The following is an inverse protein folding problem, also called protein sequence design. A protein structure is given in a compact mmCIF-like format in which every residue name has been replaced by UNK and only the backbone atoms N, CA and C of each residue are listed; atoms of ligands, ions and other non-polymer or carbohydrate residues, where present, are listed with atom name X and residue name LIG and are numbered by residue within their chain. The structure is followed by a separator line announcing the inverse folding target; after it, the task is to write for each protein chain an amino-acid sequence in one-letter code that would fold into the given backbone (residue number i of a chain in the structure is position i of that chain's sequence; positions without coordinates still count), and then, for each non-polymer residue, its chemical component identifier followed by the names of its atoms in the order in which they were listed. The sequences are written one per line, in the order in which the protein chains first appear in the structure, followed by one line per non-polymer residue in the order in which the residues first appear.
data_IF_667795681754
#
_entry.id   IF_667795681754
#
_cell.length_a   1.000
_cell.length_b   1.000
_cell.length_c   1.000
_cell.angle_alpha   90.00
_cell.angle_beta   90.00
_cell.angle_gamma   90.00
#
_symmetry.space_group_name_H-M   'P 1'
#
loop_
_entity.id
_entity.type
_entity.pdbx_description
1 polymer ?
#
# COMPACT_ATOMS: atom_id res chain seq x y z
N UNK A 1 -42.82 8.86 -9.23
CA UNK A 1 -41.42 8.47 -9.24
C UNK A 1 -40.80 9.62 -7.84
N UNK A 2 -40.06 9.02 -6.93
CA UNK A 2 -39.89 9.40 -5.25
C UNK A 2 -38.34 10.48 -5.74
N UNK A 3 -38.92 11.91 -5.69
CA UNK A 3 -37.48 12.18 -6.15
C UNK A 3 -36.98 12.70 -4.73
N UNK A 4 -36.49 12.49 -4.45
CA UNK A 4 -35.88 12.69 -2.96
C UNK A 4 -34.62 12.47 -2.69
N UNK A 5 -34.05 12.57 -3.94
CA UNK A 5 -32.64 12.32 -4.13
C UNK A 5 -31.54 12.98 -5.09
N UNK A 6 -32.54 13.15 -6.32
CA UNK A 6 -32.13 13.72 -7.70
C UNK A 6 -32.43 15.08 -7.85
N UNK A 7 -31.16 15.46 -7.98
CA UNK A 7 -31.40 16.94 -7.38
C UNK A 7 -31.19 17.82 -6.17
N UNK A 8 -31.22 16.84 -5.73
CA UNK A 8 -30.94 17.52 -3.86
C UNK A 8 -29.09 17.81 -3.04
N UNK A 9 -29.12 18.91 -2.93
CA UNK A 9 -27.89 18.49 -1.98
C UNK A 9 -28.25 18.03 -0.47
N UNK A 10 -27.67 16.28 -0.60
CA UNK A 10 -27.93 15.52 0.35
C UNK A 10 -26.42 15.65 1.07
N UNK A 11 -26.18 15.09 1.96
CA UNK A 11 -25.48 14.63 2.73
C UNK A 11 -24.61 13.62 2.26
N UNK A 12 -23.26 13.34 2.21
CA UNK A 12 -22.77 12.05 1.61
C UNK A 12 -22.82 10.89 2.53
N UNK A 13 -23.31 9.65 2.46
CA UNK A 13 -23.33 8.62 3.31
C UNK A 13 -21.73 8.28 3.84
N UNK A 14 -20.50 8.40 3.28
CA UNK A 14 -19.04 8.03 3.47
C UNK A 14 -18.13 9.38 4.62
N UNK A 15 -19.40 10.23 4.57
CA UNK A 15 -18.32 11.60 4.64
C UNK A 15 -17.80 11.37 6.42
N UNK A 16 -18.70 10.89 7.33
CA UNK A 16 -18.66 10.64 8.20
C UNK A 16 -17.62 9.46 8.93
N UNK A 17 -17.50 8.57 8.25
CA UNK A 17 -16.22 7.77 9.00
C UNK A 17 -14.49 8.59 7.86
N UNK A 18 -14.84 8.87 6.30
CA UNK A 18 -13.93 9.60 5.80
C UNK A 18 -13.27 10.91 6.91
N UNK A 19 -13.98 11.86 7.64
CA UNK A 19 -13.90 12.91 8.11
C UNK A 19 -13.56 12.73 9.43
N UNK A 20 -13.48 11.67 9.87
CA UNK A 20 -13.22 11.30 11.48
C UNK A 20 -12.25 10.65 11.43
N UNK A 21 -11.15 10.40 10.45
CA UNK A 21 -10.16 9.05 10.55
C UNK A 21 -10.47 7.79 10.34
N UNK A 22 -12.00 7.50 10.64
CA UNK A 22 -12.44 6.41 10.68
C UNK A 22 -12.88 5.37 9.38
N UNK A 23 -12.44 5.69 8.52
CA UNK A 23 -12.17 5.00 7.54
C UNK A 23 -11.17 4.18 7.41
N UNK A 24 -11.10 3.19 6.61
CA UNK A 24 -10.20 1.77 7.17
C UNK A 24 -9.30 2.18 5.35
N UNK A 25 -8.09 2.48 5.27
CA UNK A 25 -7.41 2.29 3.95
C UNK A 25 -6.83 1.05 3.86
N UNK A 26 -5.99 0.73 2.85
CA UNK A 26 -4.83 -0.29 2.99
C UNK A 26 -3.61 -0.36 3.97
N UNK A 27 -3.50 0.77 4.43
CA UNK A 27 -2.15 0.90 4.87
C UNK A 27 -2.43 1.29 6.45
N UNK A 28 -4.16 1.21 6.80
CA UNK A 28 -4.47 1.22 8.29
C UNK A 28 -4.46 -0.23 8.74
N UNK A 29 -4.50 -1.25 7.90
CA UNK A 29 -5.03 -2.50 8.36
C UNK A 29 -3.62 -3.34 9.10
N UNK A 30 -3.70 -3.88 10.13
CA UNK A 30 -2.91 -4.09 10.70
C UNK A 30 -3.18 -5.74 11.69
N UNK A 31 -2.28 -6.96 11.09
CA UNK A 31 -2.15 -8.23 11.19
C UNK A 31 -1.37 -8.50 11.62
N UNK A 32 -1.73 -9.59 12.97
CA UNK A 32 -0.51 -10.22 13.49
C UNK A 32 0.38 -11.59 12.88
N UNK A 33 1.71 -10.81 13.12
CA UNK A 33 2.51 -11.38 12.07
C UNK A 33 2.62 -10.95 10.69
N UNK A 34 1.96 -9.70 10.45
CA UNK A 34 2.58 -8.29 9.07
C UNK A 34 3.82 -8.27 9.06
N UNK A 35 4.12 -8.73 7.93
CA UNK A 35 5.85 -8.75 7.54
C UNK A 35 5.81 -7.48 6.05
N UNK A 36 6.26 -6.20 6.24
CA UNK A 36 6.47 -5.31 5.30
C UNK A 36 7.57 -5.68 3.93
N UNK A 37 7.01 -5.11 3.26
CA UNK A 37 8.08 -5.24 1.79
C UNK A 37 8.51 -3.60 1.24
N UNK A 38 9.83 -4.04 0.69
CA UNK A 38 10.51 -2.82 -0.09
C UNK A 38 11.14 -3.14 -1.27
N UNK A 39 10.76 -2.22 -1.96
CA UNK A 39 11.30 -2.76 -3.79
C UNK A 39 12.47 -2.33 -4.44
N UNK A 40 13.30 -2.48 -4.08
CA UNK A 40 14.30 -2.09 -5.12
C UNK A 40 14.07 -2.32 -7.09
N UNK A 41 14.41 -0.55 -7.33
CA UNK A 41 14.04 -0.21 -8.76
C UNK A 41 15.42 0.08 -9.50
N UNK A 42 15.34 -0.47 -10.64
CA UNK A 42 16.52 0.43 -11.26
C UNK A 42 16.66 2.03 -11.48
N UNK A 43 18.16 2.35 -11.07
CA UNK A 43 17.85 4.14 -11.27
C UNK A 43 18.46 4.22 -13.03
N UNK A 44 18.71 2.94 -13.59
CA UNK A 44 18.75 3.02 -15.46
C UNK A 44 17.25 2.57 -15.85
N UNK A 45 16.98 3.37 -17.19
CA UNK A 45 15.96 3.53 -17.48
C UNK A 45 16.19 2.04 -18.81
N UNK A 46 17.11 1.66 -19.39
CA UNK A 46 17.02 0.94 -20.47
C UNK A 46 18.56 0.03 -19.81
N UNK A 47 18.62 -0.85 -19.33
CA UNK A 47 19.80 -1.61 -19.10
C UNK A 47 19.80 -3.29 -18.85
N UNK A 48 20.31 -3.84 -19.19
CA UNK A 48 20.96 -5.18 -18.75
C UNK A 48 21.15 -5.28 -16.89
N UNK A 49 20.69 -6.28 -16.74
CA UNK A 49 20.83 -7.00 -15.54
C UNK A 49 22.01 -8.05 -15.22
N UNK A 50 23.37 -7.58 -14.88
CA UNK A 50 24.61 -8.81 -14.61
C UNK A 50 24.15 -9.34 -13.69
N UNK A 51 24.04 -8.79 -12.37
CA UNK A 51 24.22 -9.48 -11.11
C UNK A 51 23.09 -8.80 -10.44
N UNK A 52 22.70 -9.53 -9.43
CA UNK A 52 21.79 -8.97 -7.96
C UNK A 52 22.59 -9.55 -6.67
N UNK A 53 23.36 -8.51 -6.16
CA UNK A 53 23.89 -8.99 -4.77
C UNK A 53 22.77 -8.91 -3.67
N UNK A 54 22.12 -9.75 -2.95
CA UNK A 54 21.20 -9.85 -1.77
C UNK A 54 22.06 -10.06 -0.31
N UNK A 55 22.89 -10.45 -0.30
CA UNK A 55 24.08 -11.10 0.76
C UNK A 55 23.73 -9.95 2.09
N UNK A 56 24.11 -8.60 1.81
CA UNK A 56 23.83 -7.11 2.62
C UNK A 56 22.69 -7.62 3.11
N UNK A 57 21.54 -7.15 2.56
CA UNK A 57 20.18 -6.95 2.77
C UNK A 57 19.60 -8.66 3.39
N UNK A 58 19.99 -9.39 3.45
CA UNK A 58 19.81 -10.81 4.36
C UNK A 58 20.47 -10.59 5.40
N UNK A 59 21.44 -10.30 5.29
CA UNK A 59 22.44 -10.10 6.73
C UNK A 59 21.49 -9.07 7.63
N UNK A 60 20.92 -8.55 7.47
CA UNK A 60 20.09 -7.55 7.81
C UNK A 60 19.15 -7.85 9.45
N UNK A 61 19.20 -7.68 10.24
CA UNK A 61 18.28 -7.97 11.56
C UNK A 61 16.74 -7.66 10.89
N UNK A 62 16.06 -8.28 10.84
CA UNK A 62 14.28 -8.20 10.61
C UNK A 62 14.13 -8.41 9.44
N UNK A 63 14.95 -8.75 7.99
CA UNK A 63 14.69 -9.02 6.92
C UNK A 63 14.35 -10.99 6.94
N UNK A 64 13.09 -11.26 6.41
CA UNK A 64 12.69 -12.38 6.36
C UNK A 64 12.93 -13.01 4.98
N UNK A 65 13.10 -12.11 4.40
CA UNK A 65 13.61 -12.85 3.08
C UNK A 65 13.23 -11.92 1.79
N UNK A 66 14.43 -11.98 0.68
CA UNK A 66 15.10 -11.34 -0.51
C UNK A 66 14.21 -12.37 -1.51
N UNK A 67 13.85 -11.71 -2.83
CA UNK A 67 13.30 -12.48 -3.72
C UNK A 67 13.39 -11.65 -5.20
N UNK A 68 14.09 -12.48 -6.28
CA UNK A 68 14.64 -11.93 -7.61
C UNK A 68 13.50 -12.76 -8.47
N UNK A 69 13.71 -12.49 -9.66
CA UNK A 69 12.96 -13.19 -10.93
C UNK A 69 13.99 -14.17 -11.42
#
# INVERSE_FOLDING_TARGET
MNRAYVGQSVARNEDRRLLTGQALFVDDVQLEGMLHVAFLRSDHAHALIQSVDVSVALARPGVVAVYTA
#
